data_IF_552578607027
#
_entry.id   IF_552578607027
#
_cell.length_a   1.000
_cell.length_b   1.000
_cell.length_c   1.000
_cell.angle_alpha   90.00
_cell.angle_beta   90.00
_cell.angle_gamma   90.00
#
_symmetry.space_group_name_H-M   'P 1'
#
loop_
_entity.id
_entity.type
_entity.pdbx_description
1 polymer ?
#
# COMPACT_ATOMS: atom_id res chain seq x y z
N UNK A 1 0.25 -8.81 7.48
CA UNK A 1 -1.16 -10.39 7.46
C UNK A 1 -0.15 -11.43 7.95
N UNK A 2 -0.86 -12.28 9.30
CA UNK A 2 -0.41 -13.26 10.30
C UNK A 2 -0.54 -14.64 9.28
N UNK A 3 0.01 -15.59 9.81
CA UNK A 3 -0.16 -16.94 9.32
C UNK A 3 -0.83 -17.47 10.72
N UNK A 4 -1.97 -18.26 9.89
CA UNK A 4 -2.93 -19.07 11.39
C UNK A 4 -3.63 -19.79 10.70
N UNK A 5 -4.14 -21.01 11.82
CA UNK A 5 -4.87 -22.03 11.49
C UNK A 5 -5.93 -21.85 11.75
N UNK A 6 -7.35 -22.53 11.28
CA UNK A 6 -8.31 -22.13 11.63
C UNK A 6 -9.57 -23.45 10.85
N UNK A 7 -9.95 -23.81 11.32
CA UNK A 7 -10.60 -24.90 11.64
C UNK A 7 -10.03 -25.96 10.24
N UNK A 8 -9.16 -26.27 10.13
CA UNK A 8 -8.72 -27.27 9.17
C UNK A 8 -8.02 -26.65 7.64
N UNK A 9 -7.83 -25.15 7.94
CA UNK A 9 -7.60 -24.52 6.78
C UNK A 9 -6.09 -23.91 7.38
N UNK A 10 -5.16 -23.79 7.07
CA UNK A 10 -3.85 -22.74 6.56
C UNK A 10 -3.84 -21.43 5.64
N UNK A 11 -4.20 -20.29 6.33
CA UNK A 11 -4.49 -19.63 5.50
C UNK A 11 -3.27 -18.27 5.94
N UNK A 12 -3.43 -17.06 4.77
CA UNK A 12 -2.52 -15.58 5.38
C UNK A 12 -3.80 -14.87 5.66
N UNK A 13 -4.17 -14.17 6.84
CA UNK A 13 -4.91 -13.34 7.13
C UNK A 13 -4.44 -11.67 7.19
N UNK A 14 -5.08 -10.53 6.73
CA UNK A 14 -5.23 -9.33 6.86
C UNK A 14 -5.29 -8.69 7.84
N UNK A 15 -3.47 -8.02 8.58
CA UNK A 15 -3.78 -7.22 9.78
C UNK A 15 -5.06 -6.78 10.42
N UNK A 16 -5.48 -6.14 8.65
CA UNK A 16 -6.86 -4.93 9.60
C UNK A 16 -7.86 -5.67 9.61
N UNK A 17 -8.09 -7.36 10.20
CA UNK A 17 -9.07 -7.93 9.98
C UNK A 17 -8.90 -9.39 11.63
N UNK A 18 -7.36 -9.01 11.97
CA UNK A 18 -7.08 -10.18 12.79
C UNK A 18 -7.23 -9.45 14.06
N UNK A 19 -7.94 -9.96 15.39
CA UNK A 19 -7.21 -9.29 16.64
C UNK A 19 -6.89 -10.69 17.34
N UNK A 20 -5.07 -10.69 17.42
CA UNK A 20 -4.91 -11.45 18.30
C UNK A 20 -4.74 -11.12 20.15
N UNK A 21 -5.31 -12.06 20.49
CA UNK A 21 -4.89 -12.45 21.79
C UNK A 21 -3.33 -12.75 22.09
N UNK A 22 -3.08 -11.84 23.57
CA UNK A 22 -1.70 -11.81 23.57
C UNK A 22 -0.49 -12.73 24.06
N UNK A 23 0.63 -13.20 23.06
CA UNK A 23 1.84 -13.74 23.93
C UNK A 23 2.91 -13.50 24.08
N UNK A 24 3.47 -13.09 24.90
CA UNK A 24 4.69 -12.25 25.67
C UNK A 24 6.02 -11.71 25.04
N UNK A 25 6.38 -10.73 25.16
CA UNK A 25 8.26 -10.02 24.91
C UNK A 25 8.70 -9.51 24.04
N UNK A 26 9.08 -7.97 23.80
CA UNK A 26 9.42 -6.96 23.11
C UNK A 26 9.97 -6.83 21.76
N UNK A 27 10.27 -8.33 21.18
CA UNK A 27 10.26 -8.22 19.86
C UNK A 27 9.06 -7.82 18.79
N UNK A 28 7.57 -8.04 18.92
CA UNK A 28 6.59 -8.00 18.53
C UNK A 28 6.58 -6.20 18.48
N UNK A 29 7.01 -5.65 19.56
CA UNK A 29 6.67 -4.00 19.57
C UNK A 29 7.67 -3.60 18.49
N UNK A 30 8.80 -3.94 17.49
CA UNK A 30 9.75 -3.57 16.77
C UNK A 30 9.08 -3.94 15.41
N UNK A 31 8.42 -4.94 15.44
CA UNK A 31 7.60 -5.43 14.14
C UNK A 31 6.68 -4.70 13.98
N UNK A 32 5.73 -4.49 14.70
CA UNK A 32 4.54 -3.62 14.94
C UNK A 32 4.39 -1.99 14.13
N UNK A 33 6.22 -1.53 15.12
CA UNK A 33 6.84 -0.20 15.04
C UNK A 33 6.88 0.10 13.69
N UNK A 34 7.64 -1.20 12.76
CA UNK A 34 8.20 -0.75 11.72
C UNK A 34 7.07 -1.10 10.53
N UNK A 35 6.06 -1.44 10.68
CA UNK A 35 4.70 -1.63 10.11
C UNK A 35 3.85 -0.41 10.05
N UNK A 36 4.03 0.23 11.28
CA UNK A 36 2.91 1.19 11.78
C UNK A 36 3.63 2.72 10.94
N UNK A 37 5.31 2.59 11.21
CA UNK A 37 5.87 3.47 10.25
C UNK A 37 5.70 3.80 9.10
N UNK A 38 5.42 2.52 8.25
CA UNK A 38 5.51 2.11 6.49
C UNK A 38 3.84 2.44 6.13
N UNK A 39 3.05 2.41 6.81
CA UNK A 39 1.78 2.94 6.73
C UNK A 39 1.57 4.05 7.12
N UNK A 40 2.30 5.07 7.96
CA UNK A 40 2.31 6.28 8.16
C UNK A 40 3.03 6.95 7.10
N UNK A 41 4.00 6.09 6.60
CA UNK A 41 4.92 6.40 5.02
C UNK A 41 4.42 6.60 4.13
N UNK A 42 2.68 5.92 3.89
CA UNK A 42 1.75 5.98 2.42
C UNK A 42 1.36 7.32 2.54
N UNK A 43 0.72 7.85 1.26
CA UNK A 43 0.33 8.34 0.57
C UNK A 43 -1.40 7.90 0.48
N UNK A 44 -2.26 8.70 -0.17
CA UNK A 44 -3.65 8.67 -0.12
C UNK A 44 -3.67 9.31 -1.44
N UNK A 45 -4.90 9.31 -1.92
CA UNK A 45 -5.26 10.20 -3.37
C UNK A 45 -6.49 9.56 -3.51
N UNK A 46 -7.63 10.54 -4.04
CA UNK A 46 -8.93 9.98 -4.90
C UNK A 46 -8.67 10.21 -6.33
N UNK A 47 -9.25 9.02 -7.13
CA UNK A 47 -9.18 9.05 -8.87
C UNK A 47 -9.65 10.06 -9.02
N UNK A 48 -9.75 11.28 -9.87
CA UNK A 48 -10.51 11.98 -10.61
C UNK A 48 -10.79 11.86 -12.20
N UNK A 49 -10.11 10.62 -12.59
CA UNK A 49 -10.25 10.17 -14.03
C UNK A 49 -9.85 8.88 -14.43
N UNK A 50 -10.85 7.87 -15.02
CA UNK A 50 -10.61 6.37 -15.29
C UNK A 50 -9.31 6.96 -15.97
N UNK A 51 -8.58 5.34 -15.73
CA UNK A 51 -7.38 5.12 -16.40
C UNK A 51 -7.26 3.58 -16.73
N UNK A 52 -6.94 3.70 -18.43
CA UNK A 52 -6.58 2.03 -18.83
C UNK A 52 -5.32 1.99 -18.92
N UNK A 53 -4.94 0.76 -18.45
CA UNK A 53 -3.16 0.84 -18.49
C UNK A 53 -3.25 0.54 -20.01
N UNK A 54 -1.69 0.53 -20.48
CA UNK A 54 -1.64 -0.16 -21.93
C UNK A 54 -0.14 -0.69 -21.31
N UNK A 55 0.29 -0.64 -20.50
CA UNK A 55 1.64 -1.64 -20.23
C UNK A 55 1.20 -2.30 -18.82
N UNK A 56 1.76 -3.82 -18.51
CA UNK A 56 1.43 -4.45 -17.55
C UNK A 56 2.23 -4.03 -15.86
N UNK A 57 3.03 -2.91 -15.71
CA UNK A 57 3.19 -2.08 -14.74
C UNK A 57 2.24 -1.56 -14.27
N UNK A 58 1.36 -0.55 -15.51
CA UNK A 58 0.46 0.69 -14.61
C UNK A 58 -0.89 -0.21 -14.13
N UNK A 59 -0.61 0.48 -13.43
CA UNK A 59 -2.20 0.51 -12.66
C UNK A 59 -3.43 0.89 -13.07
N UNK A 60 -4.47 0.13 -13.09
CA UNK A 60 -5.60 0.25 -13.63
C UNK A 60 -6.58 1.54 -12.30
N UNK A 61 -7.10 2.69 -12.72
CA UNK A 61 -7.82 3.72 -11.85
C UNK A 61 -9.03 4.17 -12.62
N UNK A 62 -9.95 3.92 -11.25
CA UNK A 62 -11.49 4.00 -12.07
C UNK A 62 -11.83 5.72 -10.65
N UNK A 63 -12.28 6.36 -11.46
CA UNK A 63 -12.85 7.70 -10.62
C UNK A 63 -14.29 7.25 -9.58
N UNK A 64 -13.37 8.58 -8.61
CA UNK A 64 -13.52 7.75 -7.36
C UNK A 64 -13.37 6.66 -6.62
N UNK A 65 -12.64 6.14 -7.27
CA UNK A 65 -11.79 5.14 -6.40
C UNK A 65 -10.64 5.97 -5.17
N UNK A 66 -10.46 5.14 -3.99
CA UNK A 66 -9.44 5.77 -3.24
C UNK A 66 -8.43 5.05 -4.10
N UNK A 67 -7.26 5.75 -3.78
CA UNK A 67 -5.65 4.61 -4.20
C UNK A 67 -4.54 5.44 -2.78
N UNK A 68 -3.97 4.06 -2.68
CA UNK A 68 -2.80 4.36 -1.99
C UNK A 68 -1.89 4.33 -2.48
N UNK A 69 -1.26 5.67 -2.27
CA UNK A 69 0.24 6.24 -2.97
C UNK A 69 1.34 5.31 -1.87
N UNK A 70 2.00 4.02 -2.93
CA UNK A 70 3.44 4.14 -2.34
C UNK A 70 4.41 4.69 -2.27
N UNK A 71 4.63 5.21 -3.33
CA UNK A 71 5.57 6.77 -3.55
C UNK A 71 5.59 7.42 -4.61
N UNK A 72 6.27 8.72 -4.03
CA UNK A 72 6.09 9.60 -6.43
C UNK A 72 7.81 9.02 -6.59
N UNK A 73 7.15 8.79 -8.38
CA UNK A 73 8.06 8.25 -8.85
C UNK A 73 8.92 9.80 -9.39
N UNK A 74 7.89 10.48 -9.71
CA UNK A 74 8.38 11.98 -10.36
C UNK A 74 7.66 12.38 -10.15
N UNK A 75 7.25 14.15 -10.80
CA UNK A 75 6.42 14.75 -10.74
C UNK A 75 4.99 14.41 -11.62
N UNK A 76 4.76 13.80 -12.68
CA UNK A 76 4.01 12.94 -13.33
C UNK A 76 3.64 11.75 -13.12
N UNK A 77 4.56 10.80 -12.26
CA UNK A 77 3.92 9.23 -11.83
C UNK A 77 4.22 9.08 -10.73
N UNK A 78 2.99 8.39 -10.08
CA UNK A 78 3.06 7.62 -8.35
C UNK A 78 3.42 6.24 -9.03
N UNK A 79 3.72 5.54 -7.99
CA UNK A 79 3.44 3.89 -7.69
C UNK A 79 2.34 4.40 -6.72
N UNK A 80 1.14 3.62 -6.52
CA UNK A 80 0.37 3.20 -5.54
C UNK A 80 -0.44 1.98 -5.63
N UNK A 81 -1.35 1.79 -5.24
CA UNK A 81 -2.18 0.37 -4.90
C UNK A 81 -3.61 0.50 -4.91
N UNK A 82 -4.19 -0.43 -5.89
CA UNK A 82 -5.90 -0.38 -5.19
C UNK A 82 -6.15 -2.04 -4.98
N UNK A 83 -6.84 -2.20 -3.89
CA UNK A 83 -6.87 -3.59 -3.19
C UNK A 83 -5.82 -4.22 -3.28
N UNK A 84 -4.83 -5.45 -4.06
CA UNK A 84 -4.35 -6.17 -4.04
C UNK A 84 -3.08 -5.80 -5.28
N UNK A 85 -3.71 -4.79 -6.08
CA UNK A 85 -2.84 -4.84 -7.36
C UNK A 85 -2.22 -3.18 -7.01
N UNK A 86 -0.48 -3.92 -7.43
CA UNK A 86 0.28 -2.54 -7.71
C UNK A 86 0.45 -2.14 -9.27
N UNK A 87 0.88 -0.76 -9.18
CA UNK A 87 1.48 -0.27 -10.37
C UNK A 87 1.86 1.54 -10.17
N UNK A 88 2.32 1.64 -11.50
CA UNK A 88 2.46 3.14 -11.75
C UNK A 88 1.00 3.93 -12.18
N UNK A 89 1.03 4.88 -12.11
CA UNK A 89 -0.16 5.73 -12.89
C UNK A 89 0.23 7.38 -12.58
N UNK A 90 -0.60 8.17 -13.57
CA UNK A 90 0.25 9.40 -14.12
C UNK A 90 -0.87 10.41 -12.63
N UNK A 91 0.01 11.25 -11.99
CA UNK A 91 -0.25 11.55 -10.95
C UNK A 91 -1.38 12.65 -11.34
N UNK A 92 -1.16 13.41 -12.63
CA UNK A 92 -2.59 14.47 -12.97
C UNK A 92 -4.01 13.48 -13.26
N UNK A 93 -4.00 12.12 -12.79
CA UNK A 93 -5.78 11.25 -12.64
C UNK A 93 -5.82 11.54 -11.35
N UNK A 94 -5.36 11.94 -10.48
CA UNK A 94 -5.86 11.74 -9.27
C UNK A 94 -5.80 12.76 -8.43
N UNK A 95 -6.16 13.32 -7.06
CA UNK A 95 -6.50 14.64 -6.21
C UNK A 95 -5.80 13.58 -5.37
N UNK A 96 -4.50 14.49 -4.69
CA UNK A 96 -3.85 13.81 -3.82
C UNK A 96 -4.19 14.43 -2.34
N UNK A 97 -4.28 13.49 -1.84
CA UNK A 97 -4.80 14.01 -0.25
C UNK A 97 -4.18 13.90 0.62
N UNK A 98 -3.23 12.92 0.65
CA UNK A 98 -1.76 13.12 1.45
C UNK A 98 -0.43 12.75 0.68
N UNK A 99 0.46 13.35 0.43
CA UNK A 99 1.58 12.44 -0.53
C UNK A 99 2.87 11.52 0.62
N UNK A 100 3.19 10.72 -0.42
CA UNK A 100 4.06 9.27 0.47
C UNK A 100 4.97 10.20 0.90
N UNK A 101 5.88 10.25 2.09
CA UNK A 101 6.99 10.35 2.50
C UNK A 101 8.09 10.07 2.46
N UNK A 102 7.86 8.67 1.55
CA UNK A 102 9.09 7.57 1.58
C UNK A 102 9.16 7.88 -0.06
N UNK A 103 10.53 8.50 0.00
CA UNK A 103 11.75 8.52 -1.20
C UNK A 103 12.21 7.05 -0.98
N UNK A 104 12.21 6.37 -1.65
CA UNK A 104 13.44 4.58 -1.83
C UNK A 104 14.36 5.07 -2.70
N UNK A 105 15.18 5.96 -2.76
CA UNK A 105 16.17 6.20 -3.18
C UNK A 105 17.54 4.68 -2.52
N UNK A 106 17.03 3.60 -2.74
CA UNK A 106 18.12 2.63 -2.10
C UNK A 106 18.70 1.91 -3.10
N UNK A 107 18.51 2.11 -4.29
CA UNK A 107 19.00 0.90 -5.28
C UNK A 107 20.63 1.54 -5.44
N UNK A 108 21.52 1.33 -4.40
CA UNK A 108 22.76 0.86 -4.87
C UNK A 108 23.05 -0.95 -4.79
N UNK A 109 23.05 -0.64 -6.28
CA UNK A 109 24.24 -2.55 -6.39
C UNK A 109 25.78 -2.30 -5.96
#
# INVERSE_FOLDING_TARGET
WLEGEFQDSVGIFPLNHVELFPIQNNEHEEFLNDYDKEQEALGEAIVKYDFIPQKTFELQLRKGDKVILLRKIDNYWYEGRVNHIEGIFPAAYVETLREPSGNKNNFSI
#
